data_IF_594738072690
#
_entry.id   IF_594738072690
#
_cell.length_a   1.000
_cell.length_b   1.000
_cell.length_c   1.000
_cell.angle_alpha   90.00
_cell.angle_beta   90.00
_cell.angle_gamma   90.00
#
_symmetry.space_group_name_H-M   'P 1'
#
loop_
_entity.id
_entity.type
_entity.pdbx_description
1 polymer ?
#
# COMPACT_ATOMS: atom_id res chain seq x y z
N UNK A 1 -10.10 -13.12 -12.93
CA UNK A 1 -8.70 -13.27 -12.67
C UNK A 1 -8.52 -14.64 -12.09
N UNK A 2 -7.66 -15.19 -12.41
CA UNK A 2 -7.35 -16.76 -11.83
C UNK A 2 -6.61 -16.61 -10.43
N UNK A 3 -7.08 -17.16 -9.96
CA UNK A 3 -6.38 -17.65 -8.11
C UNK A 3 -5.56 -18.41 -8.07
N UNK A 4 -4.26 -18.40 -7.82
CA UNK A 4 -3.03 -19.31 -7.79
C UNK A 4 -2.88 -19.42 -6.00
N UNK A 5 -3.97 -20.65 -5.29
CA UNK A 5 -3.52 -20.72 -4.00
C UNK A 5 -1.87 -21.51 -3.89
N UNK A 6 -1.39 -21.32 -2.51
CA UNK A 6 -0.01 -21.30 -2.50
C UNK A 6 1.21 -21.36 -2.96
N UNK A 7 1.38 -20.09 -4.08
CA UNK A 7 2.30 -20.13 -5.46
C UNK A 7 3.56 -20.63 -5.10
N UNK A 8 4.28 -21.24 -5.92
CA UNK A 8 5.55 -21.91 -6.04
C UNK A 8 6.48 -20.99 -6.89
N UNK A 9 7.87 -21.05 -7.27
CA UNK A 9 8.45 -20.78 -7.92
C UNK A 9 8.03 -20.68 -9.47
N UNK A 10 7.75 -21.80 -10.02
CA UNK A 10 7.01 -21.52 -11.53
C UNK A 10 5.97 -21.04 -11.74
N UNK A 11 4.72 -20.87 -10.53
CA UNK A 11 3.97 -20.00 -10.80
C UNK A 11 4.08 -18.76 -10.66
N UNK A 12 5.27 -18.25 -9.83
CA UNK A 12 6.17 -16.87 -10.07
C UNK A 12 6.51 -16.73 -11.29
N UNK A 13 7.15 -17.48 -12.31
CA UNK A 13 7.29 -17.78 -13.94
C UNK A 13 6.14 -17.31 -14.35
N UNK A 14 5.19 -18.28 -14.33
CA UNK A 14 3.85 -17.94 -15.48
C UNK A 14 3.44 -16.89 -15.16
N UNK A 15 3.34 -16.21 -13.40
CA UNK A 15 2.76 -14.33 -13.49
C UNK A 15 4.02 -13.59 -14.15
N UNK A 16 5.19 -13.98 -14.32
CA UNK A 16 5.79 -12.77 -14.70
C UNK A 16 6.00 -12.96 -16.02
N UNK A 17 5.91 -13.94 -17.00
CA UNK A 17 5.35 -14.59 -18.73
C UNK A 17 3.95 -13.33 -18.39
N UNK A 18 2.76 -13.93 -17.41
CA UNK A 18 1.63 -13.14 -17.84
C UNK A 18 1.69 -11.67 -17.76
N UNK A 19 2.70 -10.67 -17.38
CA UNK A 19 3.31 -9.47 -17.31
C UNK A 19 3.91 -8.37 -18.25
N UNK A 20 4.86 -9.91 -19.00
CA UNK A 20 4.90 -9.79 -20.25
C UNK A 20 4.01 -9.52 -21.45
N UNK A 21 3.22 -10.55 -21.47
CA UNK A 21 1.94 -10.49 -22.04
C UNK A 21 0.87 -9.04 -22.30
N UNK A 22 1.14 -8.37 -21.00
CA UNK A 22 -0.12 -7.13 -20.72
C UNK A 22 -1.08 -7.32 -19.84
N UNK A 23 -1.03 -8.60 -19.56
CA UNK A 23 -2.27 -9.44 -18.45
C UNK A 23 -1.56 -7.96 -16.89
N UNK A 24 -2.18 -8.41 -15.75
CA UNK A 24 -2.59 -7.85 -14.75
C UNK A 24 -2.06 -9.17 -13.46
N UNK A 25 -0.90 -8.53 -12.39
CA UNK A 25 -0.91 -9.81 -11.41
C UNK A 25 -1.15 -9.15 -10.03
N UNK A 26 -1.92 -9.62 -9.42
CA UNK A 26 -2.14 -9.63 -8.08
C UNK A 26 -1.50 -9.76 -7.32
N UNK A 27 -0.78 -9.62 -6.43
CA UNK A 27 0.80 -9.91 -6.22
C UNK A 27 0.31 -9.53 -4.14
N UNK A 28 0.69 -10.20 -2.97
CA UNK A 28 1.04 -10.18 -1.45
C UNK A 28 2.45 -9.12 -1.66
N UNK A 29 2.15 -8.30 -0.71
CA UNK A 29 3.61 -7.59 -0.08
C UNK A 29 3.33 -7.84 1.43
N UNK A 30 4.54 -7.54 1.91
CA UNK A 30 4.56 -7.33 3.33
C UNK A 30 3.24 -6.17 4.02
N UNK A 31 2.81 -5.21 3.01
CA UNK A 31 1.90 -3.80 3.55
C UNK A 31 0.64 -4.33 3.30
N UNK A 32 0.54 -4.53 1.75
CA UNK A 32 -1.07 -4.46 1.33
C UNK A 32 -0.78 -5.45 0.32
N UNK A 33 -1.79 -6.17 -0.38
CA UNK A 33 -1.90 -6.85 -1.65
C UNK A 33 -1.82 -5.20 -2.74
N UNK A 34 -0.95 -5.81 -3.79
CA UNK A 34 -0.70 -4.52 -5.21
C UNK A 34 -1.47 -5.29 -6.59
N UNK A 35 -2.16 -4.37 -7.48
CA UNK A 35 -2.28 -5.27 -8.65
C UNK A 35 -1.21 -4.52 -9.63
N UNK A 36 -0.50 -5.50 -10.38
CA UNK A 36 0.78 -5.32 -11.17
C UNK A 36 0.28 -5.55 -12.50
N UNK A 37 1.01 -4.56 -13.20
CA UNK A 37 1.17 -4.39 -14.68
C UNK A 37 3.04 -4.11 -14.72
N UNK A 38 3.11 -4.65 -15.99
CA UNK A 38 4.45 -4.12 -16.38
C UNK A 38 4.20 -2.72 -16.88
N UNK A 39 5.80 -1.87 -16.00
CA UNK A 39 5.59 -0.60 -16.15
C UNK A 39 6.06 0.04 -17.31
N UNK A 40 6.76 -0.78 -18.22
CA UNK A 40 7.09 -0.51 -19.49
C UNK A 40 5.78 -0.22 -20.83
N UNK A 41 4.53 -1.04 -20.25
CA UNK A 41 3.32 -0.94 -21.00
C UNK A 41 2.62 -0.07 -20.70
N UNK A 42 2.27 0.21 -21.34
CA UNK A 42 1.14 1.90 -21.45
C UNK A 42 -0.01 0.89 -21.43
N UNK A 43 -0.48 -0.29 -22.15
CA UNK A 43 -1.97 -0.66 -22.44
C UNK A 43 -2.09 -1.36 -21.32
N UNK A 44 -1.34 -1.86 -20.04
CA UNK A 44 -1.32 -2.59 -19.39
C UNK A 44 -1.54 -1.47 -18.12
N UNK A 45 -0.61 -0.76 -18.04
CA UNK A 45 -1.62 0.57 -17.18
C UNK A 45 -2.62 1.09 -17.18
N UNK A 46 -2.87 1.15 -18.39
CA UNK A 46 -4.25 1.92 -18.99
C UNK A 46 -5.56 0.81 -18.45
N UNK A 47 -4.79 -0.43 -18.16
CA UNK A 47 -5.88 -1.68 -17.78
C UNK A 47 -6.37 -1.40 -16.12
N UNK A 48 -5.02 -1.24 -15.48
CA UNK A 48 -4.82 -0.88 -13.96
C UNK A 48 -6.09 0.61 -13.72
N UNK A 49 -5.52 1.47 -14.38
CA UNK A 49 -6.52 2.64 -13.94
C UNK A 49 -7.90 2.48 -14.33
N UNK A 50 -8.31 1.73 -15.76
CA UNK A 50 -9.66 1.64 -15.77
C UNK A 50 -10.37 0.44 -15.03
N UNK A 51 -9.79 -0.79 -14.22
CA UNK A 51 -10.07 -1.96 -13.75
C UNK A 51 -10.48 -1.12 -11.93
N UNK A 52 -9.46 -0.04 -11.41
CA UNK A 52 -9.75 0.55 -10.08
C UNK A 52 -10.75 1.84 -10.06
N UNK A 53 -10.63 2.04 -11.52
CA UNK A 53 -11.75 3.44 -11.34
C UNK A 53 -10.83 4.54 -10.77
N UNK A 54 -9.65 4.64 -11.22
CA UNK A 54 -8.58 5.55 -10.38
C UNK A 54 -8.01 6.58 -11.59
N UNK A 55 -8.23 8.03 -11.04
CA UNK A 55 -7.80 8.92 -12.11
C UNK A 55 -6.17 8.53 -12.40
N UNK A 56 -6.35 8.83 -13.95
CA UNK A 56 -4.94 9.11 -14.34
C UNK A 56 -3.80 9.91 -14.08
N UNK A 57 -4.46 10.84 -13.52
CA UNK A 57 -3.38 12.27 -12.15
C UNK A 57 -2.77 11.70 -10.87
N UNK A 58 -3.65 10.54 -10.42
CA UNK A 58 -2.64 9.50 -9.61
C UNK A 58 -1.90 9.00 -9.86
N UNK A 59 -0.31 9.02 -9.22
CA UNK A 59 0.84 8.50 -9.88
C UNK A 59 0.61 7.26 -9.15
N UNK A 60 1.76 6.04 -9.95
CA UNK A 60 1.46 4.75 -9.42
C UNK A 60 2.97 4.42 -8.79
N UNK A 61 3.44 3.13 -8.10
CA UNK A 61 4.36 3.25 -7.63
C UNK A 61 5.22 1.75 -8.41
N UNK A 62 6.46 1.96 -8.70
CA UNK A 62 7.26 1.07 -9.43
C UNK A 62 8.09 0.11 -8.12
N UNK A 63 7.84 -0.68 -8.78
CA UNK A 63 8.01 -2.28 -7.55
C UNK A 63 9.58 -2.74 -8.70
N UNK A 64 10.36 -2.76 -7.78
CA UNK A 64 11.87 -3.25 -8.43
C UNK A 64 12.36 -4.53 -7.06
N UNK A 65 13.17 -5.32 -8.20
CA UNK A 65 13.48 -6.59 -7.90
C UNK A 65 14.60 -5.70 -6.82
N UNK A 66 15.28 -5.44 -6.94
CA UNK A 66 16.35 -4.78 -6.14
C UNK A 66 16.72 -3.52 -5.96
N UNK A 67 17.71 -2.43 -5.55
CA UNK A 67 18.16 -1.27 -5.50
C UNK A 67 19.15 -1.14 -6.71
N UNK A 68 19.58 -1.47 -7.67
CA UNK A 68 20.24 -1.97 -8.67
C UNK A 68 19.57 -1.11 -10.00
N UNK A 69 17.81 -1.98 -10.07
CA UNK A 69 17.46 -1.34 -10.81
C UNK A 69 16.80 0.21 -10.89
N UNK A 70 17.23 0.82 -9.57
CA UNK A 70 16.34 1.83 -9.30
C UNK A 70 17.25 3.26 -10.20
N UNK A 71 18.04 3.38 -10.69
CA UNK A 71 18.79 3.99 -11.92
C UNK A 71 18.15 3.95 -13.24
N UNK A 72 17.40 2.89 -13.40
CA UNK A 72 16.39 3.04 -14.70
C UNK A 72 15.50 3.91 -14.77
N UNK A 73 14.85 4.19 -13.48
CA UNK A 73 13.42 4.89 -13.24
C UNK A 73 13.75 6.07 -13.17
N UNK A 74 15.39 6.63 -11.73
CA UNK A 74 14.99 7.78 -10.93
C UNK A 74 16.43 8.44 -11.65
N UNK A 75 16.96 9.79 -10.91
CA UNK A 75 17.57 10.34 -11.75
C UNK A 75 18.48 10.98 -10.35
N UNK A 76 19.63 11.77 -10.39
CA UNK A 76 19.69 12.43 -9.56
C UNK A 76 19.55 12.22 -7.88
N UNK A 77 19.59 11.10 -7.68
CA UNK A 77 19.32 10.37 -5.98
C UNK A 77 20.27 10.66 -4.98
N UNK A 78 19.97 11.52 -3.89
CA UNK A 78 20.29 11.82 -3.36
C UNK A 78 21.37 10.93 -2.63
N UNK A 79 22.13 11.18 -1.62
CA UNK A 79 22.76 10.10 -0.48
C UNK A 79 21.98 9.90 0.30
N UNK A 80 21.21 10.53 1.29
CA UNK A 80 20.25 10.13 1.95
C UNK A 80 19.13 8.61 1.71
N UNK A 81 18.79 9.39 0.37
CA UNK A 81 18.11 8.54 -0.41
C UNK A 81 18.75 7.23 -0.49
N UNK A 82 19.92 7.42 -1.14
CA UNK A 82 20.90 6.00 -1.07
C UNK A 82 20.97 5.09 0.33
N UNK A 83 21.06 5.67 0.93
CA UNK A 83 21.27 5.02 2.59
C UNK A 83 20.20 4.55 3.03
N UNK A 84 19.01 5.19 2.79
CA UNK A 84 17.45 4.73 2.92
C UNK A 84 17.19 3.32 2.08
N UNK A 85 17.22 3.23 1.02
CA UNK A 85 17.44 2.34 -0.26
C UNK A 85 17.86 1.38 0.30
N UNK A 86 19.30 1.38 0.86
CA UNK A 86 19.88 0.38 1.14
C UNK A 86 20.19 -0.09 2.61
N UNK A 87 19.38 0.43 3.08
CA UNK A 87 18.80 0.03 4.91
C UNK A 87 17.33 -0.56 4.45
N UNK A 88 16.75 0.15 4.27
CA UNK A 88 15.18 -0.07 4.21
C UNK A 88 14.47 -1.06 3.30
N UNK A 89 15.28 -1.30 1.83
CA UNK A 89 14.55 -2.35 1.13
C UNK A 89 15.96 -3.73 1.40
N UNK A 90 14.92 -4.46 0.81
CA UNK A 90 13.56 -4.75 0.98
C UNK A 90 12.84 -4.55 1.66
N UNK A 91 11.88 -3.94 1.81
CA UNK A 91 11.07 -3.25 3.31
C UNK A 91 9.57 -2.32 2.53
N UNK A 92 9.29 -1.85 3.93
CA UNK A 92 7.84 -0.88 4.04
C UNK A 92 8.11 0.09 3.78
N UNK A 93 9.21 0.92 2.60
CA UNK A 93 9.17 2.16 2.40
C UNK A 93 9.39 2.17 1.20
N UNK A 94 8.47 3.50 0.51
CA UNK A 94 8.59 3.99 -1.03
C UNK A 94 9.44 5.25 -0.57
N UNK A 95 9.90 5.39 -1.87
CA UNK A 95 10.90 6.85 -2.28
C UNK A 95 10.39 7.23 -3.32
N UNK A 96 10.18 8.99 -3.38
CA UNK A 96 9.27 9.45 -4.23
C UNK A 96 10.85 10.14 -4.74
N UNK A 97 11.53 9.92 -5.81
CA UNK A 97 12.26 10.46 -6.65
C UNK A 97 12.52 11.23 -7.71
N UNK A 98 12.90 12.05 -8.00
CA UNK A 98 13.21 12.42 -9.62
C UNK A 98 13.62 11.64 -11.08
N UNK A 99 12.34 11.95 -11.62
CA UNK A 99 12.03 10.64 -12.32
C UNK A 99 13.03 11.15 -13.70
N UNK A 100 13.65 9.51 -14.10
CA UNK A 100 14.32 9.81 -14.92
C UNK A 100 13.75 10.12 -16.87
N UNK A 101 14.48 10.93 -17.53
CA UNK A 101 13.83 11.10 -18.58
C UNK A 101 13.55 10.05 -19.63
N UNK A 102 12.43 9.72 -20.73
CA UNK A 102 11.98 9.15 -21.16
C UNK A 102 10.77 7.61 -20.24
N UNK A 103 10.86 7.99 -18.89
CA UNK A 103 9.95 7.33 -17.98
C UNK A 103 8.52 7.90 -18.40
N UNK A 104 7.30 7.21 -18.35
CA UNK A 104 6.29 7.18 -19.31
C UNK A 104 5.66 8.26 -18.42
N UNK A 105 4.59 9.41 -18.61
CA UNK A 105 4.10 10.54 -17.44
C UNK A 105 2.68 9.61 -17.39
N UNK A 106 2.21 8.28 -17.58
CA UNK A 106 1.32 7.51 -17.19
C UNK A 106 1.43 7.09 -15.68
N UNK A 107 2.64 6.42 -15.33
CA UNK A 107 2.91 5.72 -14.11
C UNK A 107 3.33 6.98 -13.12
N UNK A 108 3.98 8.25 -13.14
CA UNK A 108 3.97 9.48 -12.39
C UNK A 108 3.07 10.28 -12.56
N UNK A 109 1.71 10.15 -13.18
CA UNK A 109 0.45 11.47 -13.62
C UNK A 109 0.54 12.77 -13.73
N UNK A 110 2.04 12.71 -14.55
CA UNK A 110 2.61 14.09 -15.16
C UNK A 110 3.72 14.65 -14.80
N UNK A 111 3.66 13.83 -13.26
CA UNK A 111 4.47 14.39 -12.73
C UNK A 111 6.20 14.40 -12.15
N UNK A 112 7.25 15.06 -12.54
CA UNK A 112 8.59 15.09 -12.54
C UNK A 112 9.51 14.12 -11.53
N UNK A 113 8.41 13.21 -11.25
CA UNK A 113 8.93 12.50 -9.38
C UNK A 113 7.94 10.80 -10.05
N UNK A 114 8.76 10.21 -9.67
CA UNK A 114 8.54 9.12 -9.02
C UNK A 114 8.78 8.14 -7.96
N UNK A 115 7.33 7.29 -7.74
CA UNK A 115 7.80 6.48 -6.52
C UNK A 115 8.08 5.17 -6.52
N UNK A 116 9.16 4.55 -5.82
CA UNK A 116 9.46 3.88 -6.00
C UNK A 116 10.18 2.86 -5.00
N UNK A 117 9.89 1.57 -5.05
CA UNK A 117 10.06 0.36 -3.76
C UNK A 117 10.70 -1.14 -4.15
N UNK A 118 11.38 -1.09 -3.31
CA UNK A 118 11.73 -3.09 -2.91
C UNK A 118 10.89 -3.50 -2.18
N UNK A 119 9.60 -4.21 -2.29
CA UNK A 119 9.00 -5.02 -0.99
C UNK A 119 10.07 -6.46 -0.48
N UNK A 120 9.65 -6.95 0.58
CA UNK A 120 9.99 -7.78 1.45
C UNK A 120 9.58 -9.02 1.27
N UNK A 121 8.20 -9.25 0.85
CA UNK A 121 7.24 -10.29 0.59
C UNK A 121 7.77 -11.38 -0.44
N UNK A 122 8.33 -12.40 -0.01
CA UNK A 122 8.58 -13.60 -0.95
C UNK A 122 8.23 -13.60 -2.20
N UNK A 123 7.39 -13.96 -2.12
CA UNK A 123 6.17 -13.86 -3.58
C UNK A 123 6.22 -13.16 -4.48
N UNK A 124 6.19 -11.64 -4.37
CA UNK A 124 6.59 -10.43 -4.57
C UNK A 124 8.25 -10.11 -5.23
N UNK A 125 8.99 -11.19 -4.32
CA UNK A 125 10.75 -10.54 -4.71
C UNK A 125 10.87 -11.74 -5.95
N UNK A 126 10.25 -13.29 -5.73
CA UNK A 126 10.26 -13.97 -6.36
C UNK A 126 9.60 -13.94 -7.94
N UNK A 127 8.25 -12.70 -7.91
CA UNK A 127 8.00 -12.71 -8.94
C UNK A 127 8.76 -11.37 -9.68
N UNK A 128 8.81 -10.32 -8.86
CA UNK A 128 10.11 -9.44 -9.44
C UNK A 128 11.26 -9.75 -10.35
N UNK A 129 12.32 -11.16 -9.49
CA UNK A 129 13.08 -11.79 -10.35
C UNK A 129 12.77 -11.87 -11.31
N UNK A 130 11.81 -13.15 -11.23
CA UNK A 130 10.99 -13.64 -12.61
C UNK A 130 11.00 -12.89 -13.99
N UNK A 131 10.14 -11.85 -13.18
CA UNK A 131 9.97 -10.86 -14.11
C UNK A 131 11.44 -9.89 -14.99
N UNK A 132 12.12 -9.52 -14.29
CA UNK A 132 13.57 -8.98 -14.38
C UNK A 132 14.41 -9.75 -15.42
N UNK A 133 14.21 -11.19 -15.06
CA UNK A 133 14.45 -12.36 -15.80
C UNK A 133 14.30 -12.54 -17.23
N UNK A 134 13.08 -11.64 -17.65
CA UNK A 134 12.32 -11.69 -18.88
C UNK A 134 12.43 -10.53 -19.68
N UNK A 135 13.46 -9.73 -19.33
CA UNK A 135 13.98 -8.38 -19.19
C UNK A 135 12.61 -7.04 -19.04
N UNK A 136 12.08 -7.63 -17.89
CA UNK A 136 11.22 -6.55 -17.60
C UNK A 136 11.95 -5.76 -16.63
N UNK A 137 11.71 -4.60 -16.66
CA UNK A 137 12.21 -3.27 -15.67
C UNK A 137 11.71 -2.95 -14.12
N UNK A 138 10.56 -3.28 -14.07
CA UNK A 138 9.88 -3.29 -13.10
C UNK A 138 8.33 -3.56 -13.21
N UNK A 139 7.46 -3.56 -11.91
CA UNK A 139 5.64 -3.70 -11.95
C UNK A 139 5.23 -2.58 -11.36
N UNK A 140 4.42 -1.49 -11.86
CA UNK A 140 3.86 -0.69 -11.37
C UNK A 140 2.39 -1.22 -11.08
N UNK A 141 2.47 -1.11 -9.87
CA UNK A 141 1.36 -1.88 -8.69
C UNK A 141 1.00 -0.88 -7.46
N UNK A 142 -0.59 -0.29 -7.45
CA UNK A 142 -1.38 0.44 -6.77
C UNK A 142 -1.30 -0.89 -5.85
N UNK A 143 -2.12 -0.54 -4.53
CA UNK A 143 -3.33 -1.26 -4.17
C UNK A 143 -4.29 -2.37 -4.51
N UNK A 144 -4.75 -3.54 -3.87
CA UNK A 144 -5.30 -3.95 -4.94
C UNK A 144 -6.83 -4.20 -4.63
N UNK A 145 -7.06 -2.67 -4.54
CA UNK A 145 -8.97 -2.35 -3.94
C UNK A 145 -9.39 -1.46 -5.31
N UNK A 146 -10.39 -1.31 -4.99
CA UNK A 146 -11.03 -0.06 -5.48
C UNK A 146 -10.71 1.06 -5.51
N UNK A 147 -10.34 2.55 -5.97
CA UNK A 147 -9.93 3.78 -5.33
C UNK A 147 -10.99 4.15 -4.58
N UNK A 148 -10.25 4.43 -3.32
CA UNK A 148 -10.94 5.44 -2.35
C UNK A 148 -11.55 4.30 -1.45
N UNK A 149 -11.45 2.85 -1.36
CA UNK A 149 -11.65 1.98 -1.02
C UNK A 149 -10.57 1.47 0.06
N UNK A 150 -10.92 0.55 1.23
CA UNK A 150 -9.95 -0.08 1.91
C UNK A 150 -8.94 -0.88 1.20
N UNK A 151 -7.68 -1.03 1.29
CA UNK A 151 -6.72 -1.81 0.82
C UNK A 151 -7.03 -3.05 1.28
N UNK A 152 -6.81 -3.84 0.44
CA UNK A 152 -7.07 -5.57 0.24
C UNK A 152 -5.90 -6.22 1.10
N UNK A 153 -5.69 -6.90 2.32
CA UNK A 153 -4.66 -7.49 2.85
C UNK A 153 -5.02 -9.11 3.14
N UNK A 154 -5.72 -9.51 2.33
CA UNK A 154 -5.53 -10.81 2.10
C UNK A 154 -6.38 -11.56 0.35
N UNK A 155 -5.90 -12.93 -0.10
CA UNK A 155 -6.01 -13.00 -1.41
C UNK A 155 -7.65 -12.98 -1.33
N UNK A 156 -8.63 -13.14 -0.38
CA UNK A 156 -10.17 -13.42 -0.18
C UNK A 156 -10.36 -12.36 -0.74
N UNK A 157 -10.67 -11.15 -0.01
CA UNK A 157 -10.64 -10.16 -0.55
C UNK A 157 -10.37 -9.18 -2.07
N UNK A 158 -9.30 -9.42 -2.36
CA UNK A 158 -8.47 -9.27 -3.53
C UNK A 158 -9.98 -10.19 -4.75
N UNK A 159 -10.70 -11.30 -4.21
CA UNK A 159 -10.85 -12.35 -5.08
C UNK A 159 -12.59 -11.46 -5.30
N UNK A 160 -12.94 -10.60 -4.23
CA UNK A 160 -14.14 -10.57 -3.95
C UNK A 160 -14.29 -9.08 -4.62
N UNK A 161 -13.48 -8.19 -4.61
CA UNK A 161 -13.08 -7.14 -4.85
C UNK A 161 -13.25 -6.54 -6.71
N UNK A 162 -12.32 -7.93 -7.11
CA UNK A 162 -12.20 -7.85 -8.62
C UNK A 162 -12.66 -9.33 -9.75
N UNK A 163 -13.89 -9.58 -8.58
CA UNK A 163 -14.68 -11.17 -9.08
C UNK A 163 -14.98 -10.64 -10.37
N UNK A 164 -15.70 -9.78 -11.08
CA UNK A 164 -16.29 -9.40 -12.19
C UNK A 164 -15.03 -8.57 -12.99
N UNK A 165 -14.22 -8.18 -12.61
CA UNK A 165 -13.23 -7.26 -13.16
C UNK A 165 -11.96 -7.88 -14.50
N UNK A 166 -11.61 -9.02 -14.12
CA UNK A 166 -10.70 -9.62 -14.49
C UNK A 166 -10.54 -10.20 -15.92
N UNK A 167 -9.73 -10.31 -16.60
CA UNK A 167 -10.16 -11.08 -18.34
C UNK A 167 -9.12 -12.63 -17.87
N UNK A 168 -9.31 -13.26 -19.39
CA UNK A 168 -8.57 -14.18 -18.92
C UNK A 168 -6.92 -13.72 -19.21
N UNK A 169 -5.97 -14.52 -18.52
CA UNK A 169 -4.66 -14.72 -18.45
C UNK A 169 -4.45 -13.64 -17.16
N UNK A 170 -4.96 -12.96 -16.69
CA UNK A 170 -5.10 -12.28 -15.54
C UNK A 170 -5.28 -13.25 -13.78
N UNK A 171 -3.79 -12.93 -12.92
CA UNK A 171 -3.90 -13.91 -12.04
C UNK A 171 -3.88 -13.13 -10.67
N UNK A 172 -4.12 -13.88 -9.61
CA UNK A 172 -3.58 -13.70 -8.20
C UNK A 172 -2.90 -14.09 -7.38
N UNK A 173 -2.15 -14.23 -7.00
CA UNK A 173 -0.85 -15.15 -6.00
C UNK A 173 -1.49 -14.67 -4.78
N UNK A 174 -1.45 -15.89 -4.12
CA UNK A 174 -2.14 -15.82 -2.87
C UNK A 174 -0.92 -15.97 -1.72
N UNK A 175 -0.97 -15.45 -1.04
CA UNK A 175 0.52 -15.20 -0.09
C UNK A 175 -0.29 -15.05 1.29
N UNK A 176 -1.66 -14.99 1.93
CA UNK A 176 -1.83 -15.30 2.84
C UNK A 176 -2.23 -13.77 3.18
N UNK A 177 -2.35 -13.81 4.64
CA UNK A 177 -2.86 -12.12 5.10
C UNK A 177 -1.08 -11.33 5.50
N UNK A 178 -1.18 -9.89 4.60
CA UNK A 178 -0.07 -9.11 5.05
C UNK A 178 0.55 -9.14 6.44
N UNK A 179 1.35 -8.61 6.75
CA UNK A 179 2.57 -8.69 7.57
C UNK A 179 2.14 -7.47 8.63
N UNK A 180 2.01 -6.71 7.65
CA UNK A 180 1.69 -4.82 8.40
C UNK A 180 0.34 -4.15 8.44
N UNK A 181 -0.42 -4.57 7.45
CA UNK A 181 -1.41 -4.23 7.41
C UNK A 181 -2.15 -2.99 6.90
N UNK A 182 -1.30 -2.21 6.43
CA UNK A 182 -1.02 -1.19 5.98
C UNK A 182 0.09 -0.74 4.69
N UNK A 183 -0.08 0.23 4.50
CA UNK A 183 0.89 0.61 3.06
C UNK A 183 2.02 0.92 3.50
N UNK A 184 3.12 1.12 2.81
CA UNK A 184 4.91 1.92 2.87
C UNK A 184 4.75 3.24 2.98
N UNK A 185 5.41 3.31 4.25
CA UNK A 185 5.83 4.86 4.46
C UNK A 185 6.52 5.44 2.81
N UNK A 186 5.74 6.73 3.05
CA UNK A 186 5.90 7.32 1.62
C UNK A 186 7.20 8.66 1.84
N UNK A 187 8.32 8.62 1.48
CA UNK A 187 9.05 10.01 1.58
C UNK A 187 9.93 10.51 0.50
N UNK A 188 9.29 11.79 0.34
CA UNK A 188 9.71 12.33 -0.58
C UNK A 188 11.42 12.64 -0.65
N UNK A 189 12.01 12.48 -1.66
CA UNK A 189 13.66 12.65 -1.36
C UNK A 189 13.64 13.29 -2.88
N UNK A 190 13.23 14.04 -3.38
CA UNK A 190 13.50 15.21 -4.20
C UNK A 190 13.93 16.84 -3.98
N UNK A 191 13.81 16.87 -2.45
CA UNK A 191 14.57 18.15 -1.79
C UNK A 191 15.70 17.87 -1.32
N UNK A 192 16.28 18.55 -0.72
CA UNK A 192 17.66 18.99 -0.38
C UNK A 192 17.99 17.69 1.46
N UNK A 193 16.53 17.87 1.52
CA UNK A 193 16.23 16.86 2.83
C UNK A 193 14.84 16.17 2.61
N UNK A 194 14.59 14.92 3.32
CA UNK A 194 13.86 14.05 2.94
C UNK A 194 12.78 14.35 4.29
N UNK A 195 11.54 14.06 4.16
CA UNK A 195 9.92 14.48 4.33
C UNK A 195 8.69 13.57 4.08
N UNK A 196 8.10 13.36 5.14
CA UNK A 196 7.23 11.94 4.99
C UNK A 196 5.98 12.51 4.20
N UNK A 197 5.38 12.24 3.31
CA UNK A 197 3.94 12.51 2.45
C UNK A 197 2.78 11.13 2.93
N UNK A 198 3.18 9.99 3.11
CA UNK A 198 2.51 8.97 4.22
C UNK A 198 3.08 8.49 4.79
N UNK A 199 2.78 8.69 5.85
CA UNK A 199 3.35 8.00 7.10
C UNK A 199 2.91 6.27 7.08
N UNK A 200 3.45 5.14 7.82
CA UNK A 200 3.75 3.78 7.39
C UNK A 200 4.75 3.62 8.68
N UNK A 201 5.13 2.06 8.62
CA UNK A 201 5.92 1.39 10.10
C UNK A 201 7.23 1.95 9.99
N UNK A 202 7.87 2.62 8.48
CA UNK A 202 9.32 2.71 9.28
C UNK A 202 9.06 4.89 9.48
N UNK A 203 9.07 4.74 10.85
CA UNK A 203 8.83 6.37 11.13
C UNK A 203 10.01 7.01 11.24
N UNK A 204 9.35 8.63 11.58
CA UNK A 204 10.76 9.97 11.21
C UNK A 204 11.90 9.60 12.10
N UNK A 205 11.57 8.89 13.42
CA UNK A 205 12.77 8.85 14.29
C UNK A 205 13.93 7.55 13.81
N UNK A 206 13.31 6.64 12.95
CA UNK A 206 14.47 5.58 12.12
C UNK A 206 15.19 6.19 11.24
N UNK A 207 14.27 6.95 10.39
CA UNK A 207 14.54 8.03 9.14
C UNK A 207 16.02 9.07 9.34
N UNK A 208 16.17 9.64 11.00
CA UNK A 208 17.01 10.15 11.74
C UNK A 208 17.94 9.62 12.07
N UNK A 209 17.69 8.17 12.58
CA UNK A 209 18.91 7.51 13.08
C UNK A 209 19.64 6.97 11.82
N UNK A 210 19.36 6.55 10.69
CA UNK A 210 19.81 6.08 9.68
C UNK A 210 21.04 7.21 8.44
N UNK A 211 19.82 8.45 8.50
CA UNK A 211 20.43 9.05 7.93
C UNK A 211 21.32 10.63 8.42
N UNK A 212 20.75 10.64 10.21
CA UNK A 212 21.16 11.77 10.61
C UNK A 212 20.72 13.45 9.86
N UNK A 213 19.06 12.92 9.59
CA UNK A 213 19.09 13.81 8.95
C UNK A 213 17.46 14.30 9.47
N UNK A 214 17.23 15.11 10.01
CA UNK A 214 15.71 15.40 10.65
C UNK A 214 14.36 15.27 9.66
N UNK A 215 13.59 13.99 9.86
CA UNK A 215 12.66 13.94 8.86
C UNK A 215 11.38 14.46 9.17
N UNK A 216 10.70 15.47 8.64
CA UNK A 216 9.50 16.43 9.14
C UNK A 216 8.00 15.96 8.16
N UNK A 217 7.14 15.48 8.89
CA UNK A 217 5.89 15.42 8.26
C UNK A 217 5.98 16.80 6.95
N UNK A 218 5.63 16.46 6.06
CA UNK A 218 5.55 17.65 4.59
C UNK A 218 4.12 18.55 5.30
N UNK A 219 4.25 19.68 5.72
CA UNK A 219 3.56 20.46 6.10
C UNK A 219 3.09 21.31 4.61
N UNK A 220 3.89 20.96 3.35
CA UNK A 220 3.48 21.36 2.15
C UNK A 220 4.12 20.47 1.08
N UNK A 221 3.19 19.79 0.66
CA UNK A 221 3.75 18.89 -0.80
C UNK A 221 4.46 19.72 -1.66
N UNK A 222 4.84 20.95 -2.11
CA UNK A 222 5.19 21.29 -3.05
C UNK A 222 4.38 21.12 -4.31
N UNK A 223 2.89 20.60 -4.17
CA UNK A 223 2.49 20.30 -5.71
C UNK A 223 2.30 18.90 -5.86
N UNK A 224 3.50 18.03 -4.91
CA UNK A 224 3.58 16.43 -5.31
C UNK A 224 3.00 15.54 -5.02
N UNK A 225 1.87 15.02 -5.57
CA UNK A 225 1.07 13.77 -4.96
C UNK A 225 1.52 12.77 -5.41
N UNK A 226 1.02 11.81 -4.13
CA UNK A 226 1.64 10.31 -3.73
C UNK A 226 0.27 9.70 -3.62
N UNK A 227 0.47 8.05 -3.37
CA UNK A 227 -1.10 7.62 -3.69
C UNK A 227 -1.10 7.42 -1.95
N UNK A 228 -2.68 7.94 -1.65
CA UNK A 228 -3.40 7.75 -0.58
C UNK A 228 -3.22 9.50 0.26
N UNK A 229 -2.69 10.42 -0.19
CA UNK A 229 -3.00 11.99 0.21
C UNK A 229 -3.87 11.85 0.36
N UNK A 230 -4.93 11.80 -0.58
CA UNK A 230 -6.52 12.39 -0.71
C UNK A 230 -6.79 12.04 0.92
N UNK A 231 -7.87 13.05 1.40
CA UNK A 231 -8.30 13.80 2.60
C UNK A 231 -9.45 12.15 2.40
N UNK A 232 -10.06 11.49 1.55
CA UNK A 232 -11.23 10.53 1.64
C UNK A 232 -10.81 9.85 0.84
N UNK A 233 -9.73 8.56 2.08
CA UNK A 233 -9.40 7.19 1.45
C UNK A 233 -9.84 5.88 2.32
N UNK A 234 -9.42 4.95 1.74
CA UNK A 234 -9.28 3.84 3.00
C UNK A 234 -10.87 3.56 3.43
N UNK A 235 -11.59 3.97 3.36
CA UNK A 235 -13.23 4.18 3.54
C UNK A 235 -13.92 3.20 3.19
N UNK A 236 -14.76 2.55 4.82
CA UNK A 236 -15.23 1.15 4.25
C UNK A 236 -17.12 1.68 3.88
N UNK A 237 -17.79 0.94 3.92
CA UNK A 237 -19.34 0.78 4.05
C UNK A 237 -19.72 1.77 4.99
N UNK A 238 -19.29 0.65 5.89
CA UNK A 238 -19.61 1.13 7.63
C UNK A 238 -19.34 2.58 7.79
N UNK A 239 -20.32 3.25 8.25
CA UNK A 239 -19.67 4.50 9.05
C UNK A 239 -18.65 4.44 10.41
N UNK A 240 -17.82 4.81 10.45
CA UNK A 240 -16.76 5.19 11.61
C UNK A 240 -16.60 6.35 12.16
N UNK A 241 -16.72 6.12 13.60
CA UNK A 241 -17.18 7.01 14.87
C UNK A 241 -15.59 6.78 15.58
N UNK A 242 -14.98 8.00 15.53
CA UNK A 242 -14.00 8.11 16.33
C UNK A 242 -14.04 8.44 18.36
N UNK A 243 -13.14 7.48 18.78
CA UNK A 243 -13.39 7.65 20.39
C UNK A 243 -14.76 8.08 20.81
N UNK A 244 -15.80 7.35 20.30
CA UNK A 244 -16.76 7.61 20.60
C UNK A 244 -17.51 6.31 21.26
N UNK A 245 -18.38 5.81 22.29
CA UNK A 245 -19.11 5.35 23.40
C UNK A 245 -19.76 4.77 21.96
N UNK A 246 -20.00 3.12 21.92
CA UNK A 246 -20.17 2.21 20.72
C UNK A 246 -22.05 2.22 21.78
N UNK A 247 -22.87 1.95 20.58
CA UNK A 247 -24.68 1.83 21.13
C UNK A 247 -24.75 0.07 20.38
N UNK A 248 -26.11 0.24 21.04
CA UNK A 248 -26.57 -1.53 20.66
C UNK A 248 -26.31 -1.26 18.99
N UNK A 249 -25.87 -2.65 18.58
CA UNK A 249 -25.62 -3.26 17.11
C UNK A 249 -23.95 -2.46 16.09
N UNK A 250 -23.16 -1.53 16.90
CA UNK A 250 -22.47 -0.91 16.78
C UNK A 250 -21.13 -2.25 16.85
N UNK A 251 -20.38 -1.79 15.75
CA UNK A 251 -18.83 -2.60 15.83
C UNK A 251 -18.05 -1.97 16.48
N UNK A 252 -17.02 -2.74 17.50
CA UNK A 252 -16.09 -2.08 18.63
C UNK A 252 -14.61 -2.68 18.19
N UNK A 253 -13.80 -1.42 17.78
CA UNK A 253 -12.04 -1.80 17.59
C UNK A 253 -11.62 -0.84 18.34
N UNK A 254 -11.23 -1.66 19.73
CA UNK A 254 -9.95 -1.19 20.45
C UNK A 254 -9.68 -2.05 21.50
N UNK A 255 -8.43 -1.32 22.04
CA UNK A 255 -7.55 -2.18 23.03
C UNK A 255 -8.69 -2.93 24.39
N UNK A 256 -7.58 -4.26 24.92
CA UNK A 256 -8.46 -4.69 26.00
C UNK A 256 -8.64 -3.57 27.07
N UNK A 257 -8.36 -3.09 27.51
CA UNK A 257 -8.37 -1.89 28.45
C UNK A 257 -10.24 -1.29 28.11
N UNK A 258 -10.56 -1.60 27.29
CA UNK A 258 -12.03 -0.70 26.64
C UNK A 258 -12.27 -2.22 26.91
N UNK A 259 -13.65 -2.33 27.52
CA UNK A 259 -15.00 -3.38 27.89
C UNK A 259 -15.95 -3.35 26.66
N UNK A 260 -16.33 -4.50 26.20
CA UNK A 260 -17.41 -4.40 25.77
C UNK A 260 -18.38 -4.52 25.87
N UNK A 261 -19.42 -3.27 25.64
CA UNK A 261 -21.20 -3.37 26.40
C UNK A 261 -21.64 -4.58 25.75
N UNK A 262 -22.47 -4.81 26.58
CA UNK A 262 -23.90 -5.33 25.77
C UNK A 262 -24.39 -4.62 25.14
N UNK A 263 -24.35 -5.89 23.75
CA UNK A 263 -25.49 -5.35 22.57
C UNK A 263 -24.31 -5.05 21.78
N UNK A 264 -23.11 -4.57 21.90
CA UNK A 264 -21.94 -4.16 20.83
C UNK A 264 -21.18 -5.62 20.66
N UNK A 265 -20.55 -5.29 19.24
CA UNK A 265 -20.06 -6.11 18.71
C UNK A 265 -18.75 -6.00 18.57
N UNK A 266 -17.91 -7.38 19.00
CA UNK A 266 -16.47 -6.48 19.40
C UNK A 266 -15.96 -6.88 17.94
N UNK A 267 -15.48 -6.21 17.16
CA UNK A 267 -14.73 -6.35 16.14
C UNK A 267 -12.82 -6.77 16.12
N UNK A 268 -12.21 -6.15 17.13
CA UNK A 268 -11.15 -6.64 16.97
C UNK A 268 -10.69 -6.24 18.61
N UNK A 269 -9.55 -6.61 19.19
CA UNK A 269 -9.06 -6.49 20.37
C UNK A 269 -7.09 -6.55 20.13
N UNK A 270 -6.55 -5.23 19.64
CA UNK A 270 -5.24 -5.71 19.39
C UNK A 270 -4.66 -5.16 20.61
N UNK A 271 -3.49 -5.81 20.91
CA UNK A 271 -2.55 -6.14 22.22
C UNK A 271 -1.48 -5.25 22.46
N UNK A 272 -1.23 -4.47 21.07
CA UNK A 272 -0.11 -3.37 20.63
C UNK A 272 -0.53 -2.53 19.02
N UNK A 273 0.61 -1.66 18.80
CA UNK A 273 0.28 -0.89 17.73
C UNK A 273 0.91 -1.67 16.16
N UNK A 274 1.46 -2.95 16.33
CA UNK A 274 1.72 -3.68 15.35
C UNK A 274 0.65 -4.63 14.77
N UNK A 275 -0.01 -5.09 15.87
CA UNK A 275 -1.09 -5.54 15.68
C UNK A 275 -2.45 -4.81 15.26
N UNK A 276 -2.28 -3.75 15.98
CA UNK A 276 -3.22 -2.81 15.48
C UNK A 276 -3.62 -2.35 13.92
N UNK A 277 -2.30 -2.26 13.23
CA UNK A 277 -1.81 -1.87 12.38
C UNK A 277 -2.27 -2.89 11.24
N UNK A 278 -2.03 -3.95 11.28
CA UNK A 278 -2.00 -5.01 11.21
C UNK A 278 -3.95 -5.79 10.76
N UNK A 279 -4.64 -5.63 11.82
CA UNK A 279 -5.40 -5.94 12.06
C UNK A 279 -6.95 -4.61 11.34
N UNK A 280 -6.25 -3.18 11.48
CA UNK A 280 -6.81 -2.28 10.98
C UNK A 280 -8.17 -2.39 9.95
N UNK A 281 -7.50 -2.58 8.58
CA UNK A 281 -8.40 -3.24 7.61
C UNK A 281 -9.91 -4.65 7.47
N UNK A 282 -9.02 -5.12 8.10
CA UNK A 282 -9.45 -5.92 8.26
C UNK A 282 -11.08 -6.27 9.09
N UNK A 283 -10.98 -5.20 9.95
CA UNK A 283 -11.58 -4.82 11.25
C UNK A 283 -12.66 -3.91 10.41
N UNK A 284 -12.13 -3.32 9.26
CA UNK A 284 -13.07 -2.17 8.34
C UNK A 284 -14.05 -3.32 7.64
N UNK A 285 -13.03 -4.18 7.01
CA UNK A 285 -13.99 -5.78 6.04
C UNK A 285 -14.74 -6.25 6.85
N UNK A 286 -14.69 -6.77 7.94
CA UNK A 286 -15.46 -7.46 9.11
C UNK A 286 -16.70 -6.61 9.39
N UNK A 287 -16.39 -5.18 10.00
CA UNK A 287 -17.64 -4.27 9.99
C UNK A 287 -18.98 -4.16 8.66
N UNK A 288 -18.23 -4.01 7.85
CA UNK A 288 -18.96 -4.21 6.62
C UNK A 288 -19.84 -5.58 6.40
N UNK A 289 -18.91 -6.89 6.58
CA UNK A 289 -19.68 -8.13 6.39
C UNK A 289 -20.58 -8.32 7.60
N UNK A 290 -20.58 -7.97 8.76
CA UNK A 290 -20.93 -8.10 9.47
C UNK A 290 -22.36 -6.89 9.95
N UNK A 291 -22.26 -5.99 8.83
CA UNK A 291 -23.32 -4.64 8.54
C UNK A 291 -24.11 -4.47 10.06
N UNK A 292 -22.66 -4.04 10.53
CA UNK A 292 -23.06 -3.39 12.26
C UNK A 292 -23.32 -2.18 11.33
N UNK A 293 -23.76 -1.69 12.69
CA UNK A 293 -24.71 0.37 12.28
C UNK A 293 -23.73 0.76 12.55
N UNK A 294 -22.44 0.70 13.12
CA UNK A 294 -21.24 1.66 13.17
C UNK A 294 -20.24 1.44 13.56
N UNK A 295 -18.84 1.62 13.03
CA UNK A 295 -17.27 1.19 13.82
C UNK A 295 -17.06 2.25 14.48
N UNK A 296 -17.14 1.74 15.86
CA UNK A 296 -16.05 2.73 16.93
C UNK A 296 -15.29 2.02 16.89
N UNK A 297 -13.89 3.31 16.47
CA UNK A 297 -12.59 2.92 16.87
C UNK A 297 -11.93 3.87 18.29
N UNK A 298 -11.31 3.37 19.14
CA UNK A 298 -10.51 4.27 20.10
C UNK A 298 -8.95 4.34 19.69
N UNK A 299 -8.76 5.37 19.01
CA UNK A 299 -7.62 5.38 19.00
C UNK A 299 -6.07 5.32 20.07
N UNK A 300 -5.24 4.49 18.65
CA UNK A 300 -4.02 4.33 20.41
C UNK A 300 -3.98 6.07 20.82
N UNK A 301 -3.29 5.72 22.18
CA UNK A 301 -2.83 6.86 22.86
C UNK A 301 -1.39 7.11 22.60
N UNK A 302 -1.27 7.79 21.71
CA UNK A 302 0.57 7.58 21.13
C UNK A 302 0.34 8.26 20.00
N UNK A 303 1.18 9.63 20.47
CA UNK A 303 1.51 10.99 18.83
C UNK A 303 3.17 10.21 18.14
N UNK A 304 3.50 9.41 18.56
CA UNK A 304 4.33 8.34 17.79
C UNK A 304 4.65 7.35 17.11
N UNK A 305 5.80 7.00 16.43
CA UNK A 305 5.60 5.52 15.64
C UNK A 305 4.63 5.69 14.69
N UNK A 306 4.23 4.32 15.01
CA UNK A 306 3.33 3.66 14.06
C UNK A 306 1.81 3.83 14.36
N UNK A 307 1.49 4.31 15.34
CA UNK A 307 0.43 5.18 15.54
C UNK A 307 -0.09 6.18 15.13
N UNK A 308 1.05 7.36 14.55
CA UNK A 308 0.58 8.01 13.73
C UNK A 308 0.19 7.51 11.73
N UNK A 309 0.63 6.72 11.49
CA UNK A 309 0.45 5.58 10.31
C UNK A 309 -1.26 5.51 10.94
N UNK A 310 -1.77 4.74 12.17
CA UNK A 310 -2.53 3.95 12.11
C UNK A 310 -4.03 5.33 12.15
N UNK A 311 -3.59 6.75 13.06
CA UNK A 311 -4.22 7.65 13.30
C UNK A 311 -4.81 8.66 11.97
N UNK A 312 -3.44 8.87 11.11
CA UNK A 312 -3.87 8.64 9.81
C UNK A 312 -5.01 8.29 8.52
N UNK A 313 -4.70 6.86 8.55
CA UNK A 313 -5.66 5.71 8.33
C UNK A 313 -7.01 6.15 8.78
N UNK A 314 -7.34 5.66 10.04
CA UNK A 314 -8.63 5.81 10.83
C UNK A 314 -9.12 7.41 10.27
N UNK A 315 -8.75 8.37 10.65
CA UNK A 315 -8.89 10.05 9.87
C UNK A 315 -9.38 10.10 8.77
N UNK A 316 -8.43 9.07 8.00
CA UNK A 316 -9.27 9.41 6.00
C UNK A 316 -10.49 8.52 6.24
N UNK A 317 -10.13 7.45 6.88
CA UNK A 317 -11.58 6.67 5.90
C UNK A 317 -12.95 6.89 7.06
N UNK A 318 -12.75 7.81 7.99
CA UNK A 318 -14.06 8.28 8.57
C UNK A 318 -14.40 9.84 7.50
N UNK A 319 -13.46 10.42 7.41
CA UNK A 319 -13.66 11.56 6.45
C UNK A 319 -14.69 10.95 5.20
N UNK A 320 -15.66 11.19 5.57
CA UNK A 320 -16.81 10.96 4.41
C UNK A 320 -17.48 12.09 3.88
#
# INVERSE_FOLDING_TARGET
MKLISNPTSDDSKKAAVALTDGNLVVFPTETVYGIGADASNPQAINRIYRIKKRPKSSPLIVHISNIRNLFYWASDIPNYAQTLAETFWPGPITLILKRRAGVSDLLTGGQSSIGIRVPSNRIAQELLLEFENLGGQGIAAPSANMHGEVSATTSDVVQEVFKNEGINGDLILNGGTCEYGIESTIINCTDASPSILRPGVITPELIEVYTGIICNPSKNSNGLIAPGMSLKHYAPQTEIFINKLPEIGDGLLAGREFPTPPGVIRIATPKNLFEYAKTLYQSFEKADSLKVKSLCIYLPDSDSGIAVAIKDRVLKAASR
#
